data_IF_855947145470
#
_entry.id   IF_855947145470
#
_cell.length_a   1.000
_cell.length_b   1.000
_cell.length_c   1.000
_cell.angle_alpha   90.00
_cell.angle_beta   90.00
_cell.angle_gamma   90.00
#
_symmetry.space_group_name_H-M   'P 1'
#
loop_
_entity.id
_entity.type
_entity.pdbx_description
1 polymer ?
#
# COMPACT_ATOMS: atom_id res chain seq x y z
N UNK A 1 -33.80 3.83 -12.40
CA UNK A 1 -34.21 5.06 -11.05
C UNK A 1 -34.50 4.58 -9.90
N UNK A 2 -34.09 4.88 -8.89
CA UNK A 2 -34.04 3.92 -7.19
C UNK A 2 -33.02 3.05 -6.86
N UNK A 3 -32.21 3.67 -5.95
CA UNK A 3 -32.20 4.40 -4.89
C UNK A 3 -31.08 4.27 -3.93
N UNK A 4 -29.68 5.35 -4.44
CA UNK A 4 -28.48 5.57 -3.77
C UNK A 4 -29.33 5.87 -2.49
N UNK A 5 -29.02 4.55 -1.70
CA UNK A 5 -29.28 4.84 0.00
C UNK A 5 -28.03 5.08 0.72
N UNK A 6 -27.93 5.99 1.45
CA UNK A 6 -26.37 6.24 1.50
C UNK A 6 -25.82 6.04 3.37
N UNK A 7 -24.39 6.47 3.03
CA UNK A 7 -24.07 7.06 4.57
C UNK A 7 -23.69 8.05 4.76
N UNK A 8 -24.25 9.23 4.96
CA UNK A 8 -23.65 10.55 4.89
C UNK A 8 -22.93 10.61 6.68
N UNK A 9 -22.20 9.88 6.68
CA UNK A 9 -20.58 10.59 7.61
C UNK A 9 -19.54 9.32 7.56
N UNK A 10 -18.73 9.51 6.75
CA UNK A 10 -17.56 8.38 6.73
C UNK A 10 -16.72 9.17 8.08
N UNK A 11 -16.83 9.00 8.99
CA UNK A 11 -15.66 9.60 9.99
C UNK A 11 -14.55 8.95 9.62
N UNK A 12 -13.87 10.00 9.02
CA UNK A 12 -12.22 10.04 8.54
C UNK A 12 -11.47 9.41 9.66
N UNK A 13 -11.13 8.06 9.70
CA UNK A 13 -9.73 8.37 10.72
C UNK A 13 -8.93 8.30 10.05
N UNK A 14 -8.15 9.40 10.64
CA UNK A 14 -6.70 9.30 10.03
C UNK A 14 -6.14 8.50 10.75
N UNK A 15 -5.57 7.37 10.88
CA UNK A 15 -5.15 6.43 11.90
C UNK A 15 -3.39 6.88 11.80
N UNK A 16 -2.75 6.91 13.08
CA UNK A 16 -1.11 7.61 13.02
C UNK A 16 -0.50 6.24 14.20
N UNK A 17 0.36 5.50 13.90
CA UNK A 17 1.45 4.97 14.17
C UNK A 17 2.62 4.96 14.29
N UNK A 18 3.67 5.07 15.25
CA UNK A 18 5.17 4.96 15.10
C UNK A 18 5.46 3.58 15.32
N UNK A 19 6.52 3.21 15.27
CA UNK A 19 7.36 1.76 15.57
C UNK A 19 8.72 2.54 15.71
N UNK A 20 9.52 2.21 16.94
CA UNK A 20 10.58 2.56 16.68
C UNK A 20 11.26 1.17 16.71
N UNK A 21 12.39 0.94 15.37
CA UNK A 21 12.60 -0.02 14.88
C UNK A 21 14.02 -0.17 16.29
N UNK A 22 15.31 0.64 15.86
CA UNK A 22 16.32 0.53 16.68
C UNK A 22 17.13 2.18 17.49
N UNK A 23 17.86 2.25 18.14
CA UNK A 23 18.01 3.53 18.55
C UNK A 23 18.34 4.74 17.22
N UNK A 24 18.08 4.64 15.88
CA UNK A 24 18.32 5.88 14.76
C UNK A 24 17.00 6.00 13.99
N UNK A 25 16.40 4.89 13.94
CA UNK A 25 15.50 4.28 12.92
C UNK A 25 14.27 4.28 13.87
N UNK A 26 12.92 5.32 13.04
CA UNK A 26 11.70 4.94 13.43
C UNK A 26 10.76 4.97 12.46
N UNK A 27 9.97 3.82 12.18
CA UNK A 27 8.62 3.73 11.22
C UNK A 27 7.98 4.34 11.55
N UNK A 28 7.03 5.59 10.80
CA UNK A 28 5.84 6.30 10.49
C UNK A 28 4.96 5.40 9.78
N UNK A 29 3.46 5.14 10.59
CA UNK A 29 2.57 5.15 9.49
C UNK A 29 1.32 6.04 9.54
N UNK A 30 0.91 5.99 8.19
CA UNK A 30 -0.49 6.29 7.97
C UNK A 30 -1.92 6.18 7.56
N UNK A 31 -2.75 5.85 8.14
CA UNK A 31 -3.49 5.32 7.65
C UNK A 31 -4.53 6.41 7.00
N UNK A 32 -4.74 6.42 5.53
CA UNK A 32 -5.49 6.99 4.76
C UNK A 32 -6.26 5.99 4.08
N UNK A 33 -7.46 7.01 4.49
CA UNK A 33 -9.35 6.21 3.53
C UNK A 33 -8.81 5.95 1.96
N UNK A 34 -9.04 5.18 1.05
CA UNK A 34 -8.91 5.18 0.02
C UNK A 34 -9.81 5.68 -0.83
N UNK A 35 -10.75 6.46 -0.47
CA UNK A 35 -11.93 6.56 -1.51
C UNK A 35 -11.42 8.23 -1.94
N UNK A 36 -11.75 8.51 -3.65
CA UNK A 36 -11.28 9.58 -3.90
C UNK A 36 -11.81 10.59 -3.43
N UNK A 37 -12.66 10.76 -2.74
CA UNK A 37 -12.79 12.27 -1.98
C UNK A 37 -11.79 12.79 -0.72
N UNK A 38 -10.79 11.69 -0.54
CA UNK A 38 -9.81 12.56 0.55
C UNK A 38 -8.09 12.33 0.21
N UNK A 39 -8.10 12.50 -1.79
CA UNK A 39 -7.03 12.66 -2.09
C UNK A 39 -6.22 14.03 -1.61
N UNK A 40 -6.52 14.92 -1.15
CA UNK A 40 -5.85 15.74 -0.56
C UNK A 40 -4.87 15.91 0.18
N UNK A 41 -5.44 14.61 1.05
CA UNK A 41 -5.05 14.08 2.33
C UNK A 41 -3.35 13.69 1.92
N UNK A 42 -3.36 12.49 0.37
CA UNK A 42 -2.20 11.74 -0.34
C UNK A 42 -1.29 12.97 -0.80
N UNK A 43 -1.25 13.93 -1.41
CA UNK A 43 -0.17 14.58 -1.67
C UNK A 43 0.63 15.25 -0.70
N UNK A 44 0.03 15.61 0.62
CA UNK A 44 0.96 15.55 2.07
C UNK A 44 1.74 14.34 2.34
N UNK A 45 1.10 13.09 2.00
CA UNK A 45 1.67 12.05 2.78
C UNK A 45 2.65 11.75 1.97
N UNK A 46 2.61 11.76 0.25
CA UNK A 46 3.53 11.63 -0.66
C UNK A 46 4.85 12.11 -0.03
N UNK A 47 5.19 13.44 0.17
CA UNK A 47 6.03 14.24 0.37
C UNK A 47 6.95 13.61 1.75
N UNK A 48 8.10 12.74 1.39
CA UNK A 48 8.77 12.31 1.79
C UNK A 48 8.35 10.64 2.37
N UNK A 49 7.59 9.95 1.58
CA UNK A 49 7.21 8.74 2.36
C UNK A 49 7.61 7.92 1.48
N UNK A 50 8.31 6.50 2.26
CA UNK A 50 9.39 5.72 1.57
C UNK A 50 8.89 4.93 0.55
N UNK A 51 7.62 4.49 1.11
CA UNK A 51 6.51 3.33 0.53
C UNK A 51 4.81 3.47 0.87
N UNK A 52 4.23 2.44 0.45
CA UNK A 52 3.02 2.22 0.84
C UNK A 52 2.52 1.28 0.74
N UNK A 53 1.44 0.87 1.66
CA UNK A 53 0.46 -0.52 1.57
C UNK A 53 -0.68 -0.11 1.03
N UNK A 54 -0.79 -0.63 -0.03
CA UNK A 54 -2.68 -0.75 -0.48
C UNK A 54 -3.16 -2.00 -0.08
N UNK A 55 -4.03 -1.80 1.08
CA UNK A 55 -4.79 -2.86 1.41
C UNK A 55 -6.02 -3.32 1.30
N UNK A 56 -6.27 -4.64 0.59
CA UNK A 56 -7.35 -5.16 -0.31
C UNK A 56 -8.34 -5.76 0.37
N UNK A 57 -9.77 -5.48 0.69
CA UNK A 57 -10.55 -6.14 0.31
C UNK A 57 -10.57 -7.14 -1.22
N UNK A 58 -11.04 -8.53 -0.53
CA UNK A 58 -10.66 -9.45 -1.59
C UNK A 58 -12.38 -9.59 -1.89
N UNK A 59 -13.18 -9.35 -1.21
CA UNK A 59 -14.72 -9.02 -1.70
C UNK A 59 -14.75 -7.79 -2.43
N UNK A 60 -13.95 -6.76 -2.77
CA UNK A 60 -14.56 -5.44 -2.99
C UNK A 60 -12.99 -4.62 -3.15
N UNK A 61 -12.40 -5.81 -4.59
CA UNK A 61 -11.15 -5.94 -5.29
C UNK A 61 -11.29 -3.92 -5.82
N UNK A 62 -12.17 -4.02 -6.30
CA UNK A 62 -12.31 -2.60 -7.55
C UNK A 62 -12.27 -1.68 -6.83
N UNK A 63 -12.75 -1.29 -5.37
CA UNK A 63 -12.39 -0.27 -4.19
C UNK A 63 -10.69 0.31 -4.35
N UNK A 64 -9.67 -1.01 -4.84
CA UNK A 64 -8.39 -0.46 -4.59
C UNK A 64 -7.91 0.09 -5.91
N UNK A 65 -8.13 0.26 -6.66
CA UNK A 65 -7.75 0.71 -8.41
C UNK A 65 -7.41 1.67 -8.34
N UNK A 66 -8.28 2.61 -7.87
CA UNK A 66 -7.94 3.98 -7.60
C UNK A 66 -6.54 4.58 -6.76
N UNK A 67 -6.52 3.69 -5.70
CA UNK A 67 -5.26 3.87 -4.70
C UNK A 67 -3.93 3.18 -5.40
N UNK A 68 -4.33 2.42 -6.35
CA UNK A 68 -2.59 1.48 -6.73
C UNK A 68 -2.33 2.85 -7.91
N UNK A 69 -3.78 3.40 -8.96
CA UNK A 69 -3.65 4.16 -10.09
C UNK A 69 -2.48 5.86 -9.75
N UNK A 70 -3.05 6.21 -8.23
CA UNK A 70 -2.28 7.10 -8.08
C UNK A 70 -1.28 6.57 -7.65
N UNK A 71 -0.26 5.60 -6.78
CA UNK A 71 0.98 5.34 -6.56
C UNK A 71 1.48 5.51 -7.53
N UNK A 72 1.10 4.37 -8.60
CA UNK A 72 1.70 4.17 -9.79
C UNK A 72 2.33 5.48 -10.47
N UNK A 73 1.39 6.34 -10.93
CA UNK A 73 1.36 8.13 -11.24
C UNK A 73 2.09 8.82 -10.17
N UNK A 74 2.62 8.82 -9.03
CA UNK A 74 3.42 9.24 -7.91
C UNK A 74 4.65 8.34 -8.25
N UNK A 75 4.79 7.34 -8.90
CA UNK A 75 6.14 6.49 -8.86
C UNK A 75 6.36 6.50 -7.51
N UNK A 76 5.52 6.33 -6.11
CA UNK A 76 5.76 5.24 -5.16
C UNK A 76 5.67 4.03 -4.84
N UNK A 77 6.90 3.72 -4.14
CA UNK A 77 6.91 2.62 -4.45
C UNK A 77 6.17 1.46 -3.89
N UNK A 78 5.49 0.40 -3.56
CA UNK A 78 4.14 -0.26 -2.51
C UNK A 78 4.04 -1.27 -3.16
N UNK A 79 3.74 -2.41 -1.68
CA UNK A 79 2.91 -3.67 -1.69
C UNK A 79 1.35 -3.67 -1.46
N UNK A 80 1.03 -4.73 -2.25
CA UNK A 80 -0.06 -5.23 -2.03
C UNK A 80 -0.72 -6.19 -0.85
N UNK A 81 -1.41 -5.91 0.01
CA UNK A 81 -1.91 -6.63 0.95
C UNK A 81 -3.32 -7.23 0.92
N UNK A 82 -3.42 -8.35 0.55
CA UNK A 82 -5.00 -9.25 0.91
C UNK A 82 -5.56 -9.33 2.06
N UNK A 83 -6.64 -8.57 2.57
CA UNK A 83 -6.96 -8.78 3.95
C UNK A 83 -8.22 -10.09 3.59
N UNK A 84 -7.73 -10.98 4.11
CA UNK A 84 -8.30 -12.28 4.32
C UNK A 84 -9.36 -12.21 6.31
N UNK A 85 -10.44 -11.88 5.87
CA UNK A 85 -11.26 -12.04 6.95
C UNK A 85 -11.85 -13.66 7.37
N UNK A 86 -11.61 -14.45 6.49
CA UNK A 86 -11.60 -16.25 6.83
C UNK A 86 -12.32 -16.54 5.58
N UNK A 87 -12.41 -16.13 4.31
CA UNK A 87 -13.04 -16.54 3.44
C UNK A 87 -11.98 -16.06 1.79
N UNK A 88 -11.29 -15.74 1.56
CA UNK A 88 -10.76 -15.13 0.52
C UNK A 88 -11.09 -16.32 -0.94
N UNK A 89 -12.14 -16.06 -1.58
CA UNK A 89 -12.16 -16.83 -3.13
C UNK A 89 -11.97 -16.73 -4.10
N UNK A 90 -10.42 -16.06 -4.18
CA UNK A 90 -10.02 -15.22 -5.27
C UNK A 90 -7.98 -16.11 -5.12
N UNK A 91 -7.73 -16.32 -5.91
CA UNK A 91 -6.00 -17.04 -6.10
C UNK A 91 -5.37 -15.75 -6.24
N UNK A 92 -4.35 -15.50 -6.02
CA UNK A 92 -3.18 -14.74 -6.50
C UNK A 92 -3.54 -13.65 -7.66
N UNK A 93 -3.31 -15.07 -8.63
CA UNK A 93 -3.05 -14.79 -9.81
C UNK A 93 -4.45 -14.16 -10.20
N UNK A 94 -5.65 -14.26 -10.05
CA UNK A 94 -6.87 -13.70 -10.27
C UNK A 94 -7.12 -12.00 -9.35
N UNK A 95 -6.56 -11.95 -8.23
CA UNK A 95 -6.24 -10.64 -7.81
C UNK A 95 -4.96 -9.65 -8.75
N UNK A 96 -3.88 -10.57 -9.21
CA UNK A 96 -3.15 -9.84 -9.94
C UNK A 96 -3.97 -9.51 -11.27
N UNK A 97 -4.57 -10.09 -11.86
CA UNK A 97 -5.01 -9.94 -12.71
C UNK A 97 -6.61 -8.50 -12.65
N UNK A 98 -7.16 -8.82 -11.45
CA UNK A 98 -7.79 -7.64 -11.22
C UNK A 98 -7.54 -6.35 -10.99
N UNK A 99 -6.19 -6.33 -10.90
CA UNK A 99 -5.52 -5.29 -10.17
C UNK A 99 -4.92 -4.79 -11.23
N UNK A 100 -4.82 -5.36 -12.56
CA UNK A 100 -3.48 -5.18 -13.59
C UNK A 100 -2.03 -4.44 -12.73
N UNK A 101 -1.48 -5.44 -11.78
CA UNK A 101 -0.94 -5.29 -10.60
C UNK A 101 0.70 -5.77 -11.72
N UNK A 102 1.57 -5.08 -11.69
CA UNK A 102 2.75 -5.39 -12.23
C UNK A 102 3.34 -7.13 -11.21
N UNK A 103 4.12 -7.38 -11.80
CA UNK A 103 4.86 -8.78 -11.06
C UNK A 103 5.36 -8.26 -9.82
N UNK A 104 6.64 -7.15 -9.89
CA UNK A 104 7.58 -6.44 -9.45
C UNK A 104 7.03 -6.36 -8.29
N UNK A 105 5.07 -6.05 -8.09
CA UNK A 105 4.58 -5.58 -6.87
C UNK A 105 4.72 -6.73 -6.02
N UNK A 106 5.21 -6.57 -4.72
CA UNK A 106 4.93 -8.00 -3.89
C UNK A 106 3.53 -8.21 -3.53
N UNK A 107 3.01 -9.19 -3.44
CA UNK A 107 1.48 -9.34 -3.44
C UNK A 107 1.27 -10.42 -2.14
N UNK A 108 0.74 -10.28 -0.79
CA UNK A 108 0.75 -10.81 0.41
C UNK A 108 -0.48 -11.35 1.02
N UNK A 109 -0.94 -12.61 1.57
CA UNK A 109 -2.15 -12.48 2.30
C UNK A 109 -1.95 -11.80 3.69
N UNK A 110 -3.21 -11.45 4.21
CA UNK A 110 -3.29 -10.88 5.64
C UNK A 110 -4.01 -10.72 6.12
N UNK A 111 -4.06 -10.77 7.52
CA UNK A 111 -5.18 -10.74 8.57
C UNK A 111 -5.11 -9.21 9.52
N UNK A 112 -5.57 -8.58 9.22
CA UNK A 112 -4.93 -7.05 9.46
C UNK A 112 -5.42 -6.75 11.01
N UNK A 113 -6.46 -7.99 11.89
CA UNK A 113 -6.51 -8.27 13.26
C UNK A 113 -5.05 -9.33 13.93
N UNK A 114 -4.38 -9.57 12.98
CA UNK A 114 -3.30 -10.50 13.68
C UNK A 114 -2.35 -9.12 13.75
N UNK A 115 -1.20 -9.31 14.78
CA UNK A 115 -0.20 -8.08 14.88
C UNK A 115 0.70 -8.90 14.13
N UNK A 116 1.06 -10.67 14.33
CA UNK A 116 2.08 -10.96 13.75
C UNK A 116 1.69 -11.05 11.57
N UNK A 117 0.59 -10.86 11.26
CA UNK A 117 0.29 -11.06 9.92
C UNK A 117 0.69 -9.43 9.54
N UNK A 118 -0.34 -8.47 10.34
CA UNK A 118 0.37 -7.02 9.92
C UNK A 118 1.71 -6.46 9.92
N UNK A 119 2.65 -7.15 11.16
CA UNK A 119 4.10 -6.95 11.21
C UNK A 119 4.56 -7.77 9.69
N UNK A 120 4.37 -8.92 9.17
CA UNK A 120 4.75 -9.34 8.09
C UNK A 120 4.83 -8.19 7.10
N UNK A 121 3.48 -7.78 6.37
CA UNK A 121 3.12 -6.67 5.54
C UNK A 121 4.74 -5.57 5.53
N UNK A 122 4.69 -5.09 6.87
CA UNK A 122 5.55 -3.98 6.79
C UNK A 122 6.99 -4.33 6.69
N UNK A 123 7.45 -5.66 7.38
CA UNK A 123 8.60 -6.46 7.21
C UNK A 123 9.06 -6.31 5.44
N UNK A 124 7.67 -7.00 4.52
CA UNK A 124 8.34 -7.15 2.94
C UNK A 124 7.86 -5.84 2.57
N UNK A 125 7.41 -4.83 3.19
CA UNK A 125 7.38 -3.26 2.08
C UNK A 125 8.84 -2.71 2.47
N UNK A 126 9.42 -2.72 4.04
CA UNK A 126 10.58 -2.32 3.85
C UNK A 126 11.74 -3.29 2.80
N UNK A 127 11.53 -4.64 3.23
CA UNK A 127 12.66 -5.58 1.97
C UNK A 127 12.26 -5.11 0.64
N UNK A 128 10.96 -5.02 -0.08
CA UNK A 128 10.68 -4.31 -1.38
C UNK A 128 11.27 -3.14 -1.10
N UNK A 129 11.47 -1.76 -0.74
CA UNK A 129 12.04 -0.71 -0.67
C UNK A 129 13.60 -0.90 -1.07
N UNK A 130 14.07 -1.66 0.21
CA UNK A 130 15.81 -1.98 -0.16
C UNK A 130 16.10 -2.37 -1.67
N UNK A 131 15.13 -3.33 -2.15
CA UNK A 131 15.22 -4.12 -3.64
C UNK A 131 15.23 -2.38 -4.67
N UNK A 132 14.24 -1.79 -4.61
CA UNK A 132 14.11 -1.15 -5.66
C UNK A 132 15.28 0.57 -5.31
N UNK A 133 15.26 0.81 -3.87
CA UNK A 133 16.39 2.44 -4.00
C UNK A 133 17.91 1.29 -4.31
N UNK A 134 18.10 0.04 -4.41
CA UNK A 134 19.40 -0.66 -4.85
C UNK A 134 19.53 -0.65 -5.52
N UNK A 135 18.85 -0.87 -6.67
CA UNK A 135 18.86 -1.03 -7.92
C UNK A 135 18.58 0.38 -8.65
N UNK A 136 17.74 1.40 -8.16
CA UNK A 136 17.91 2.84 -8.09
C UNK A 136 19.38 3.52 -8.39
N UNK A 137 19.99 3.16 -7.39
CA UNK A 137 21.40 3.74 -6.82
C UNK A 137 22.36 3.42 -8.09
N UNK A 138 22.18 1.84 -7.92
CA UNK A 138 22.94 0.77 -9.31
C UNK A 138 22.72 1.58 -10.34
N UNK A 139 21.57 1.98 -10.86
CA UNK A 139 21.26 2.82 -12.02
C UNK A 139 21.82 4.51 -11.85
N UNK A 140 22.35 4.97 -11.24
CA UNK A 140 22.56 6.31 -11.27
C UNK A 140 24.35 6.02 -11.12
N UNK A 141 25.13 4.95 -10.88
CA UNK A 141 26.08 4.82 -10.89
C UNK A 141 27.05 5.24 -11.88
N UNK A 142 27.06 5.02 -12.95
CA UNK A 142 27.37 5.00 -14.65
C UNK A 142 27.68 6.15 -14.88
N UNK A 143 27.84 7.50 -14.38
CA UNK A 143 28.63 8.38 -15.39
C UNK A 143 29.55 9.27 -14.51
N UNK A 144 30.33 8.20 -13.79
CA UNK A 144 31.48 9.25 -12.94
C UNK A 144 32.71 8.76 -13.09
N UNK A 145 32.53 7.30 -13.80
CA UNK A 145 33.67 6.30 -14.63
C UNK A 145 34.28 6.83 -16.13
N UNK A 146 34.81 7.38 -16.46
CA UNK A 146 35.80 8.38 -17.05
C UNK A 146 36.84 9.43 -17.10
#
# INVERSE_FOLDING_TARGET
ISEVRGKSATTVAFDFGRITLDARNVLYLFGAPGQERFWFLWDRLFSGTLGAVVLVDTRRIDDSWYAIDRLEHHGTPFIVACNDFGGSAHTPAQIREALDLDPQVPLLDCDARSRESSKRVLITLVEHLKTVYASESALRAPELAL
#
